data_IF_382068235350
#
_entry.id   IF_382068235350
#
_cell.length_a   1.000
_cell.length_b   1.000
_cell.length_c   1.000
_cell.angle_alpha   90.00
_cell.angle_beta   90.00
_cell.angle_gamma   90.00
#
_symmetry.space_group_name_H-M   'P 1'
#
loop_
_entity.id
_entity.type
_entity.pdbx_description
1 polymer ?
#
# COMPACT_ATOMS: atom_id res chain seq x y z
N UNK A 1 17.73 52.87 14.06
CA UNK A 1 18.02 51.29 14.44
C UNK A 1 17.31 50.51 13.34
N UNK A 2 18.40 50.03 12.58
CA UNK A 2 18.57 49.86 10.92
C UNK A 2 18.11 47.96 11.26
N UNK A 3 17.22 47.64 10.81
CA UNK A 3 16.81 46.33 10.50
C UNK A 3 17.12 45.69 9.40
N UNK A 4 18.01 44.93 8.76
CA UNK A 4 18.42 43.85 8.55
C UNK A 4 17.03 43.07 7.96
N UNK A 5 17.03 42.44 6.69
CA UNK A 5 16.08 41.45 6.44
C UNK A 5 16.94 40.20 6.52
N UNK A 6 16.51 39.29 7.31
CA UNK A 6 16.99 37.98 7.16
C UNK A 6 16.92 36.97 6.04
N UNK A 7 18.02 36.94 4.96
CA UNK A 7 17.89 36.17 4.14
C UNK A 7 17.58 34.54 4.47
N UNK A 8 16.30 33.97 4.72
CA UNK A 8 16.46 32.56 4.87
C UNK A 8 16.68 31.54 3.39
N UNK A 9 17.54 30.71 3.38
CA UNK A 9 18.05 30.00 2.19
C UNK A 9 16.86 29.07 1.61
N UNK A 10 16.46 29.36 0.86
CA UNK A 10 15.55 28.79 0.07
C UNK A 10 15.70 27.53 -0.35
N UNK A 11 15.31 26.87 0.24
CA UNK A 11 14.87 25.02 -0.17
C UNK A 11 16.16 24.31 -0.32
N UNK A 12 16.83 23.70 0.50
CA UNK A 12 17.48 22.47 -0.40
C UNK A 12 16.72 21.21 -0.08
N UNK A 13 16.42 20.52 -1.74
CA UNK A 13 15.89 19.27 -1.25
C UNK A 13 14.97 18.69 -2.88
N UNK A 14 15.53 19.68 -3.79
CA UNK A 14 14.32 18.91 -4.91
C UNK A 14 14.33 18.03 -6.08
N UNK A 15 16.27 17.43 -5.80
CA UNK A 15 16.76 16.60 -7.09
C UNK A 15 16.72 15.05 -6.92
N UNK A 16 16.36 14.89 -5.21
CA UNK A 16 16.45 13.70 -4.71
C UNK A 16 14.99 12.86 -4.38
N UNK A 17 13.88 13.55 -4.98
CA UNK A 17 12.59 13.19 -4.07
C UNK A 17 12.14 12.76 -5.49
N UNK A 18 12.46 13.57 -6.90
CA UNK A 18 11.59 12.94 -8.00
C UNK A 18 12.16 11.62 -8.52
N UNK A 19 13.06 10.87 -8.39
CA UNK A 19 13.63 9.44 -8.64
C UNK A 19 13.24 8.69 -7.48
N UNK A 20 12.93 9.02 -6.13
CA UNK A 20 12.03 8.33 -5.07
C UNK A 20 10.72 7.71 -5.59
N UNK A 21 10.06 8.84 -6.41
CA UNK A 21 8.57 9.08 -6.54
C UNK A 21 8.67 7.86 -7.74
N UNK A 22 9.82 8.00 -8.69
CA UNK A 22 9.84 7.60 -10.09
C UNK A 22 10.11 5.73 -10.04
N UNK A 23 11.50 5.61 -9.04
CA UNK A 23 11.24 4.21 -8.09
C UNK A 23 9.83 3.19 -7.81
N UNK A 24 9.05 4.26 -7.03
CA UNK A 24 8.05 4.25 -6.22
C UNK A 24 6.80 3.58 -7.21
N UNK A 25 6.29 4.38 -8.30
CA UNK A 25 5.80 3.73 -9.47
C UNK A 25 6.06 2.67 -9.92
N UNK A 26 7.18 2.24 -10.48
CA UNK A 26 7.76 1.20 -11.20
C UNK A 26 7.60 0.16 -10.32
N UNK A 27 7.79 0.45 -9.04
CA UNK A 27 7.52 -0.72 -8.25
C UNK A 27 5.78 -1.10 -8.32
N UNK A 28 5.34 -0.35 -8.17
CA UNK A 28 3.57 -0.67 -8.22
C UNK A 28 3.51 -1.42 -9.42
N UNK A 29 4.10 -0.78 -10.60
CA UNK A 29 3.59 -1.48 -11.96
C UNK A 29 4.25 -2.70 -11.76
N UNK A 30 5.00 -3.36 -10.77
CA UNK A 30 6.21 -4.25 -10.83
C UNK A 30 5.02 -5.23 -10.03
N UNK A 31 4.25 -4.71 -9.64
CA UNK A 31 3.21 -5.45 -8.13
C UNK A 31 2.17 -6.04 -9.08
N UNK A 32 1.44 -5.15 -9.46
CA UNK A 32 0.58 -5.64 -10.87
C UNK A 32 0.47 -6.24 -11.97
N UNK A 33 2.05 -6.55 -12.82
CA UNK A 33 2.17 -7.12 -13.64
C UNK A 33 3.05 -8.41 -13.41
N UNK A 34 3.71 -8.32 -12.56
CA UNK A 34 5.22 -9.57 -12.30
C UNK A 34 4.33 -10.32 -10.78
N UNK A 35 5.13 -11.52 -10.58
CA UNK A 35 4.68 -12.49 -9.99
C UNK A 35 6.28 -11.99 -8.32
N UNK A 36 5.77 -11.06 -7.30
CA UNK A 36 6.93 -11.13 -6.89
C UNK A 36 7.16 -11.84 -5.27
N UNK A 37 8.26 -12.53 -5.16
CA UNK A 37 8.58 -13.39 -4.33
C UNK A 37 8.51 -12.78 -2.64
N UNK A 38 7.65 -12.90 -1.99
CA UNK A 38 7.57 -12.98 -0.47
C UNK A 38 8.89 -13.01 0.10
N UNK A 39 10.05 -13.30 -0.77
CA UNK A 39 11.08 -13.44 0.28
C UNK A 39 12.71 -12.35 -0.72
N UNK A 40 11.83 -11.59 -1.31
CA UNK A 40 12.64 -10.28 -2.21
C UNK A 40 12.41 -9.28 -0.70
N UNK A 41 13.06 -9.45 0.25
CA UNK A 41 13.37 -7.96 1.25
C UNK A 41 13.69 -6.41 0.57
N UNK A 42 15.15 -7.09 -0.18
CA UNK A 42 15.05 -5.75 -0.25
C UNK A 42 13.70 -4.88 -1.48
N UNK A 43 12.93 -5.78 -2.51
CA UNK A 43 12.07 -5.11 -3.32
C UNK A 43 10.98 -4.62 -2.01
N UNK A 44 10.77 -5.40 -0.81
CA UNK A 44 9.54 -4.63 0.12
C UNK A 44 9.60 -3.65 1.09
N UNK A 45 11.46 -3.89 1.33
CA UNK A 45 11.99 -2.87 2.06
C UNK A 45 11.77 -1.63 1.43
N UNK A 46 11.86 -1.40 0.18
CA UNK A 46 11.77 0.10 -0.41
C UNK A 46 10.79 0.44 -0.93
N UNK A 47 9.51 -0.20 -0.77
CA UNK A 47 8.20 0.07 -0.83
C UNK A 47 7.95 1.08 0.57
N UNK A 48 7.94 0.40 1.36
CA UNK A 48 8.19 0.82 3.13
C UNK A 48 8.73 2.16 3.33
N UNK A 49 10.06 2.43 2.89
CA UNK A 49 10.65 3.58 3.25
C UNK A 49 10.55 4.89 2.37
N UNK A 50 9.95 4.79 1.38
CA UNK A 50 9.65 5.88 0.18
C UNK A 50 8.57 7.04 0.43
N UNK A 51 7.22 6.84 0.81
CA UNK A 51 6.78 7.95 1.24
C UNK A 51 6.82 8.90 2.35
N UNK A 52 7.09 9.99 2.23
CA UNK A 52 7.09 10.63 3.80
C UNK A 52 5.74 11.19 3.77
N UNK A 53 4.94 11.42 2.89
CA UNK A 53 3.56 12.36 3.14
C UNK A 53 2.60 11.10 2.66
N UNK A 54 1.25 11.83 3.39
CA UNK A 54 0.06 10.85 3.31
C UNK A 54 -0.22 11.56 1.42
N UNK A 55 -0.38 12.07 1.06
CA UNK A 55 -0.49 13.07 -0.20
C UNK A 55 0.25 11.76 -1.61
N UNK A 56 1.83 11.80 -0.87
CA UNK A 56 2.42 10.62 -2.01
C UNK A 56 1.79 9.25 -2.13
N UNK A 57 1.44 9.07 -0.67
CA UNK A 57 0.94 7.36 -0.79
C UNK A 57 -0.55 7.51 -1.84
N UNK A 58 -1.03 8.63 -1.61
CA UNK A 58 -2.54 8.21 -2.57
C UNK A 58 -2.56 8.59 -3.73
N UNK A 59 -1.22 9.57 -4.31
CA UNK A 59 -0.95 9.88 -5.90
C UNK A 59 -0.33 8.60 -6.25
N UNK A 60 0.71 8.08 -5.93
CA UNK A 60 1.59 6.79 -6.08
C UNK A 60 0.66 5.14 -6.19
N UNK A 61 -0.06 5.28 -5.08
CA UNK A 61 -1.24 4.06 -5.16
C UNK A 61 -2.83 4.72 -5.27
N UNK A 62 -2.73 4.41 -6.70
CA UNK A 62 -4.18 4.98 -7.29
C UNK A 62 -5.52 3.80 -7.08
N UNK A 63 -6.65 3.98 -7.01
CA UNK A 63 -7.59 2.79 -6.99
C UNK A 63 -7.57 1.42 -7.50
N UNK A 64 -7.26 2.11 -9.05
CA UNK A 64 -7.29 1.41 -10.51
C UNK A 64 -6.08 0.27 -9.95
N UNK A 65 -4.82 0.51 -9.47
CA UNK A 65 -3.94 0.03 -9.01
C UNK A 65 -4.00 -1.31 -8.21
N UNK A 66 -4.56 -1.03 -6.73
CA UNK A 66 -5.22 -1.32 -5.76
C UNK A 66 -6.17 -2.68 -6.65
N UNK A 67 -7.37 -2.22 -7.36
CA UNK A 67 -8.48 -3.29 -8.36
C UNK A 67 -7.47 -4.05 -9.29
N UNK A 68 -6.37 -3.78 -9.94
CA UNK A 68 -5.70 -4.13 -10.78
C UNK A 68 -4.74 -5.49 -9.82
N UNK A 69 -4.45 -5.01 -8.69
CA UNK A 69 -3.36 -6.10 -7.92
C UNK A 69 -4.45 -6.78 -7.32
N UNK A 70 -5.66 -6.50 -7.03
CA UNK A 70 -6.38 -7.79 -6.25
C UNK A 70 -7.59 -8.55 -7.35
N UNK A 71 -7.20 -8.44 -8.99
CA UNK A 71 -7.95 -9.51 -9.80
C UNK A 71 -6.57 -9.85 -10.22
N UNK A 72 -5.26 -9.67 -10.39
CA UNK A 72 -3.83 -10.08 -11.43
C UNK A 72 -2.91 -10.69 -10.54
N UNK A 73 -3.16 -10.14 -9.62
CA UNK A 73 -1.97 -10.48 -8.12
C UNK A 73 -2.07 -10.59 -7.19
N UNK A 74 -3.35 -11.35 -6.43
CA UNK A 74 -3.79 -11.64 -5.20
C UNK A 74 -2.73 -11.87 -4.45
N UNK A 75 -1.78 -12.83 -4.77
CA UNK A 75 -0.36 -13.23 -3.68
C UNK A 75 0.05 -12.03 -3.35
N UNK A 76 0.86 -11.46 -4.23
CA UNK A 76 1.08 -9.44 -3.80
C UNK A 76 0.66 -8.86 -3.43
N UNK A 77 -0.68 -8.62 -3.41
CA UNK A 77 -1.88 -8.26 -2.51
C UNK A 77 -1.66 -8.46 -0.93
N UNK A 78 -1.59 -10.00 -0.75
CA UNK A 78 -1.69 -10.59 0.48
C UNK A 78 -0.27 -10.74 1.31
N UNK A 79 0.95 -10.39 0.27
CA UNK A 79 2.03 -10.57 0.87
C UNK A 79 2.20 -8.88 1.35
N UNK A 80 1.95 -7.87 0.64
CA UNK A 80 2.07 -6.44 1.10
C UNK A 80 1.33 -6.08 2.91
N UNK A 81 0.54 -6.70 2.65
CA UNK A 81 -0.75 -7.03 3.93
C UNK A 81 0.00 -7.21 4.95
N UNK A 82 0.36 -8.67 4.76
CA UNK A 82 1.06 -9.72 5.90
C UNK A 82 2.45 -8.60 6.61
N UNK A 83 3.30 -8.50 5.34
CA UNK A 83 3.99 -7.53 5.74
C UNK A 83 3.92 -6.06 6.66
N UNK A 84 3.20 -5.14 6.23
CA UNK A 84 2.48 -4.10 6.28
C UNK A 84 2.08 -4.08 7.93
N UNK A 85 1.34 -5.31 8.22
CA UNK A 85 0.85 -5.97 9.24
C UNK A 85 2.32 -6.12 10.87
N UNK A 86 3.26 -6.83 10.12
CA UNK A 86 4.10 -7.78 10.44
C UNK A 86 5.24 -6.79 10.98
N UNK A 87 5.28 -5.38 10.37
CA UNK A 87 6.27 -4.60 11.04
C UNK A 87 5.65 -3.70 11.69
N UNK A 88 4.68 -3.50 11.31
CA UNK A 88 3.79 -2.71 12.56
C UNK A 88 3.95 -3.64 13.83
N UNK A 89 3.65 -4.66 14.35
CA UNK A 89 3.61 -5.67 15.03
C UNK A 89 5.15 -5.28 16.30
N UNK A 90 6.34 -5.87 14.90
CA UNK A 90 7.94 -5.53 15.23
C UNK A 90 7.93 -3.79 15.98
N UNK A 91 7.29 -3.06 15.34
CA UNK A 91 7.84 -1.83 15.88
C UNK A 91 7.18 -1.55 17.56
N UNK A 92 5.78 -1.90 17.75
CA UNK A 92 5.41 -1.81 18.73
C UNK A 92 6.02 -2.84 19.49
N UNK A 93 6.59 -4.19 19.79
CA UNK A 93 7.08 -4.72 20.31
C UNK A 93 8.77 -4.94 20.62
N UNK A 94 9.09 -3.79 19.98
CA UNK A 94 10.38 -2.64 19.94
C UNK A 94 9.65 -0.89 19.51
N UNK A 95 9.85 -0.21 20.39
CA UNK A 95 9.48 0.83 19.80
C UNK A 95 10.74 1.94 20.49
N UNK A 96 11.98 2.02 19.13
CA UNK A 96 12.92 2.83 18.57
C UNK A 96 11.98 3.87 17.49
N UNK A 97 12.05 5.03 18.35
CA UNK A 97 11.62 6.71 17.60
C UNK A 97 12.21 6.50 15.87
N UNK A 98 13.43 6.23 15.38
CA UNK A 98 14.05 5.74 14.24
C UNK A 98 12.88 4.97 13.02
N UNK A 99 12.12 3.76 13.39
CA UNK A 99 10.64 3.41 12.97
C UNK A 99 9.55 3.92 12.80
N UNK A 100 9.26 5.25 13.45
CA UNK A 100 7.58 5.77 13.43
C UNK A 100 7.36 6.22 12.49
N UNK A 101 8.38 6.57 11.45
CA UNK A 101 7.31 7.00 10.21
C UNK A 101 7.73 5.88 9.25
N UNK A 102 7.96 5.01 9.24
CA UNK A 102 7.69 3.70 8.70
C UNK A 102 6.50 3.09 9.16
N UNK A 103 6.19 2.93 10.39
CA UNK A 103 4.75 2.75 11.23
C UNK A 103 4.28 3.56 10.45
N UNK A 104 3.61 4.88 10.27
CA UNK A 104 2.74 5.59 9.38
C UNK A 104 2.80 5.32 8.20
N UNK A 105 3.51 5.22 7.53
CA UNK A 105 3.28 4.91 5.73
C UNK A 105 2.60 3.40 6.02
N UNK A 106 2.96 2.22 6.59
CA UNK A 106 2.24 1.03 6.83
C UNK A 106 0.98 1.21 7.33
N UNK A 107 0.77 2.08 8.08
CA UNK A 107 -1.12 2.86 8.25
C UNK A 107 -1.46 3.61 7.47
N UNK A 108 -0.65 4.15 6.64
CA UNK A 108 -1.32 4.74 5.75
C UNK A 108 -1.43 3.97 4.30
N UNK A 109 -0.27 2.91 3.83
CA UNK A 109 -0.79 1.93 2.55
C UNK A 109 -2.15 0.88 3.63
N UNK A 110 -1.89 0.99 4.54
CA UNK A 110 -3.19 0.06 5.04
C UNK A 110 -4.52 0.40 4.56
N UNK A 111 -5.15 1.71 4.90
CA UNK A 111 -5.80 2.33 4.78
C UNK A 111 -5.82 2.61 3.43
N UNK A 112 -5.07 3.13 2.13
CA UNK A 112 -5.39 2.90 1.12
C UNK A 112 -5.99 1.79 0.81
N UNK A 113 -5.30 0.45 1.09
CA UNK A 113 -5.55 -0.97 0.23
C UNK A 113 -7.45 -1.37 0.69
N UNK A 114 -7.35 -1.26 2.18
CA UNK A 114 -8.25 -2.01 2.91
C UNK A 114 -10.13 -1.51 2.16
N UNK A 115 -10.29 -0.80 1.80
CA UNK A 115 -11.11 0.00 1.46
C UNK A 115 -11.44 -0.75 -0.11
N UNK A 116 -10.99 -1.18 -1.09
CA UNK A 116 -10.73 -2.02 -2.20
C UNK A 116 -10.31 -3.15 -2.18
N UNK A 117 -10.14 -3.87 -0.98
CA UNK A 117 -10.06 -4.64 -0.62
C UNK A 117 -11.93 -5.94 -0.19
N UNK A 118 -11.90 -4.47 0.57
CA UNK A 118 -13.77 -4.75 0.43
C UNK A 118 -15.07 -4.59 0.25
N UNK A 119 -14.43 -3.98 -1.33
CA UNK A 119 -15.15 -3.32 -2.32
C UNK A 119 -16.01 -4.71 -3.00
N UNK A 120 -15.32 -5.59 -3.34
CA UNK A 120 -15.90 -7.30 -3.73
C UNK A 120 -16.92 -8.12 -2.96
N UNK A 121 -16.14 -7.63 -1.12
CA UNK A 121 -17.26 -8.20 -0.22
C UNK A 121 -18.26 -7.77 -0.12
N UNK A 122 -19.01 -7.15 -0.80
CA UNK A 122 -20.73 -7.12 -0.58
C UNK A 122 -21.01 -8.70 -1.28
N UNK A 123 -19.99 -9.70 -1.67
CA UNK A 123 -20.64 -10.76 -1.69
C UNK A 123 -20.52 -11.41 -0.60
N UNK A 124 -20.59 -11.23 0.27
CA UNK A 124 -20.58 -11.53 1.91
C UNK A 124 -22.50 -12.18 2.18
N UNK A 125 -23.06 -12.02 1.21
CA UNK A 125 -24.00 -12.40 1.07
C UNK A 125 -24.65 -13.36 0.04
N UNK A 126 -23.36 -14.17 -0.87
CA UNK A 126 -23.47 -15.15 -1.88
C UNK A 126 -22.74 -16.25 -1.36
N UNK A 127 -22.49 -16.47 -0.17
CA UNK A 127 -22.19 -17.84 0.47
C UNK A 127 -22.82 -18.44 1.52
N UNK A 128 -24.34 -18.09 1.04
CA UNK A 128 -25.00 -19.28 1.90
C UNK A 128 -25.44 -20.83 0.49
N UNK A 129 -24.96 -21.40 1.04
CA UNK A 129 -24.89 -22.73 0.00
C UNK A 129 -26.10 -23.41 0.10
N UNK A 130 -26.79 -23.21 -0.85
CA UNK A 130 -28.16 -23.50 -1.21
C UNK A 130 -28.01 -24.29 -2.46
N UNK A 131 -27.60 -25.82 -2.62
CA UNK A 131 -27.79 -26.33 -4.39
C UNK A 131 -28.83 -25.96 -5.02
N UNK A 132 -29.56 -25.62 -5.90
CA UNK A 132 -30.46 -25.57 -6.57
C UNK A 132 -31.59 -26.69 -6.83
N UNK A 133 -32.29 -27.07 -5.88
CA UNK A 133 -33.93 -27.76 -6.16
C UNK A 133 -34.02 -27.72 -7.21
N UNK A 134 -33.43 -28.70 -8.29
CA UNK A 134 -33.85 -29.12 -9.30
C UNK A 134 -35.37 -30.08 -9.40
N UNK A 135 -36.73 -29.39 -8.86
CA UNK A 135 -37.50 -30.25 -8.89
C UNK A 135 -38.45 -30.12 -10.36
N UNK A 136 -38.08 -30.51 -11.12
CA UNK A 136 -38.73 -30.75 -12.24
C UNK A 136 -39.63 -32.21 -12.56
N UNK A 137 -41.08 -32.64 -11.97
CA UNK A 137 -41.99 -33.08 -12.00
C UNK A 137 -43.17 -32.67 -12.19
N UNK A 138 -43.03 -32.41 -14.00
CA UNK A 138 -45.27 -32.65 -13.86
C UNK A 138 -45.07 -33.98 -14.22
N UNK A 139 -46.51 -34.02 -13.80
CA UNK A 139 -47.06 -35.42 -14.21
C UNK A 139 -48.43 -35.07 -13.18
#
# INVERSE_FOLDING_TARGET
MSRTPQSYPTEQGAMGNSDSKSKFRESVYKLNNEVISSKNLEFWDKLWRIPTVAEEIFTLIQPDDVRMLRHQQPKNLATMLRQAVSQLVQIVDTPVPKYYPQAINCVRVLTRLVPFILEESGALSACGSCPPLRSGARA
#
